data_IF_989480653410
#
_entry.id   IF_989480653410
#
_cell.length_a   1.000
_cell.length_b   1.000
_cell.length_c   1.000
_cell.angle_alpha   90.00
_cell.angle_beta   90.00
_cell.angle_gamma   90.00
#
_symmetry.space_group_name_H-M   'P 1'
#
loop_
_entity.id
_entity.type
_entity.pdbx_description
1 polymer ?
#
# COMPACT_ATOMS: atom_id res chain seq x y z
N UNK A 1 4.99 6.86 6.13
CA UNK A 1 6.49 6.92 6.89
C UNK A 1 7.50 5.81 6.48
N UNK A 2 7.11 4.66 7.05
CA UNK A 2 8.22 3.57 6.87
C UNK A 2 8.56 2.64 5.52
N UNK A 3 7.19 3.05 4.76
CA UNK A 3 7.34 2.58 3.13
C UNK A 3 8.23 3.64 2.28
N UNK A 4 8.10 4.87 2.58
CA UNK A 4 8.46 5.99 1.68
C UNK A 4 9.81 6.20 1.58
N UNK A 5 10.89 6.07 3.24
CA UNK A 5 12.10 5.40 3.82
C UNK A 5 12.56 4.62 3.18
N UNK A 6 11.90 3.38 2.57
CA UNK A 6 12.47 2.23 2.88
C UNK A 6 11.69 1.29 1.27
N UNK A 7 11.96 2.41 -0.09
CA UNK A 7 11.10 2.40 -1.21
C UNK A 7 11.79 1.34 -1.81
N UNK A 8 13.22 0.75 -1.74
CA UNK A 8 13.91 0.64 -2.28
C UNK A 8 14.05 -0.90 -1.83
N UNK A 9 13.20 -1.33 -1.14
CA UNK A 9 12.99 -2.95 -0.26
C UNK A 9 11.77 -3.60 -0.90
N UNK A 10 10.93 -2.94 -1.84
CA UNK A 10 9.71 -3.08 -2.44
C UNK A 10 9.80 -3.65 -3.93
N UNK A 11 8.98 -3.78 -4.77
CA UNK A 11 9.36 -3.78 -6.21
C UNK A 11 7.83 -3.76 -6.19
N UNK A 12 7.58 -3.19 -7.71
CA UNK A 12 7.06 -3.44 -8.25
C UNK A 12 5.66 -4.05 -9.16
N UNK A 13 4.80 -4.56 -9.53
CA UNK A 13 4.09 -5.78 -10.12
C UNK A 13 4.58 -5.42 -11.92
N UNK A 14 4.68 -4.06 -12.16
CA UNK A 14 5.39 -3.72 -13.67
C UNK A 14 6.89 -4.16 -13.89
N UNK A 15 7.50 -4.55 -12.50
CA UNK A 15 8.47 -5.45 -13.18
C UNK A 15 8.81 -6.71 -12.81
N UNK A 16 7.83 -7.42 -13.12
CA UNK A 16 7.58 -8.63 -12.98
C UNK A 16 7.05 -9.33 -14.73
N UNK A 17 6.51 -8.24 -15.47
CA UNK A 17 5.44 -8.59 -16.28
C UNK A 17 5.84 -7.30 -17.31
N UNK A 18 6.21 -7.17 -18.74
CA UNK A 18 6.52 -6.33 -19.82
C UNK A 18 5.40 -6.33 -20.32
N UNK A 19 4.13 -6.37 -19.78
CA UNK A 19 3.36 -6.43 -20.06
C UNK A 19 1.93 -5.03 -19.33
N UNK A 20 0.95 -3.99 -19.74
CA UNK A 20 0.11 -3.51 -18.68
C UNK A 20 -0.77 -4.45 -18.43
N UNK A 21 -0.51 -4.59 -16.57
CA UNK A 21 -1.61 -5.23 -15.83
C UNK A 21 -2.79 -3.96 -15.34
N UNK A 22 -3.69 -4.16 -15.18
CA UNK A 22 -4.64 -3.45 -13.78
C UNK A 22 -3.66 -2.78 -12.61
N UNK A 23 -2.60 -3.78 -12.06
CA UNK A 23 -2.08 -3.75 -10.99
C UNK A 23 -0.54 -3.46 -11.52
N UNK A 24 -0.27 -3.28 -12.47
CA UNK A 24 1.11 -2.63 -12.55
C UNK A 24 1.86 -1.85 -11.60
N UNK A 25 0.83 -0.29 -11.23
CA UNK A 25 1.59 -0.13 -10.26
C UNK A 25 1.55 -0.04 -8.74
N UNK A 26 1.16 -1.33 -8.56
CA UNK A 26 0.71 -1.65 -7.20
C UNK A 26 2.48 -2.25 -7.06
N UNK A 27 2.64 -2.10 -5.50
CA UNK A 27 3.61 -2.77 -4.64
C UNK A 27 3.31 -4.17 -4.86
N UNK A 28 4.49 -4.76 -5.09
CA UNK A 28 3.97 -6.73 -5.10
C UNK A 28 3.99 -6.66 -3.53
N UNK A 29 2.84 -7.70 -3.06
CA UNK A 29 2.91 -7.59 -1.61
C UNK A 29 3.28 -9.58 -1.93
N UNK A 30 4.38 -9.88 -1.21
CA UNK A 30 5.30 -11.12 -1.16
C UNK A 30 4.20 -12.24 -0.23
N UNK A 31 4.16 -13.28 -0.90
CA UNK A 31 3.19 -14.35 -0.65
C UNK A 31 4.08 -15.49 0.31
N UNK A 32 3.32 -15.25 1.51
CA UNK A 32 4.10 -16.39 2.62
C UNK A 32 2.86 -17.18 2.88
N UNK A 33 2.99 -18.36 3.21
CA UNK A 33 2.17 -19.67 3.11
C UNK A 33 1.78 -19.45 5.40
N UNK A 34 2.72 -18.84 5.88
CA UNK A 34 2.86 -18.64 7.17
C UNK A 34 1.94 -17.55 7.62
N UNK A 35 1.36 -17.36 8.64
CA UNK A 35 0.33 -16.28 9.10
C UNK A 35 1.43 -15.67 9.69
N UNK A 36 2.34 -15.88 10.57
CA UNK A 36 2.99 -15.08 11.37
C UNK A 36 3.95 -14.18 10.31
N UNK A 37 4.49 -14.50 8.89
CA UNK A 37 4.99 -14.17 7.55
C UNK A 37 4.28 -12.49 7.54
N UNK A 38 2.71 -13.07 7.18
CA UNK A 38 2.15 -11.65 7.15
C UNK A 38 1.40 -10.90 8.25
N UNK A 39 2.21 -11.13 9.43
CA UNK A 39 2.05 -10.47 10.45
C UNK A 39 2.91 -8.70 10.77
N UNK A 40 3.70 -8.82 9.41
CA UNK A 40 5.18 -8.29 9.49
C UNK A 40 4.62 -6.84 8.40
N UNK A 41 5.71 -5.59 9.60
CA UNK A 41 5.31 -4.08 8.65
C UNK A 41 5.47 -4.38 7.15
N UNK A 42 6.10 -4.68 6.50
CA UNK A 42 6.15 -4.86 5.10
C UNK A 42 5.23 -5.55 4.56
N UNK A 43 4.61 -6.42 4.99
CA UNK A 43 3.17 -6.74 4.83
C UNK A 43 1.99 -6.04 4.85
N UNK A 44 2.12 -5.06 6.03
CA UNK A 44 0.93 -4.43 5.86
C UNK A 44 1.15 -2.97 5.04
N UNK A 45 2.49 -2.86 5.44
CA UNK A 45 2.61 -1.35 4.56
C UNK A 45 2.22 -1.20 3.68
N UNK A 46 2.61 -2.46 2.38
CA UNK A 46 2.18 -2.30 0.84
C UNK A 46 0.70 -2.88 1.11
N UNK A 47 -0.20 -3.56 1.61
CA UNK A 47 -1.82 -3.62 1.51
C UNK A 47 -1.93 -2.30 1.86
N UNK A 48 -1.39 -1.17 2.36
CA UNK A 48 -1.74 0.14 3.06
C UNK A 48 -1.89 0.52 1.91
N UNK A 49 -0.70 0.78 1.25
CA UNK A 49 -0.08 1.88 0.28
C UNK A 49 -1.12 1.61 -1.07
N UNK A 50 -1.16 0.39 -1.50
CA UNK A 50 -1.93 -0.14 -2.91
C UNK A 50 -3.19 0.18 -2.55
N UNK A 51 -3.96 0.56 -1.65
CA UNK A 51 -5.31 0.75 -1.01
C UNK A 51 -5.35 2.63 -1.27
N UNK A 52 -4.55 2.92 -1.72
CA UNK A 52 -4.66 4.90 -1.14
C UNK A 52 -4.43 5.08 -3.03
N UNK A 53 -5.83 6.17 -3.22
CA UNK A 53 -5.48 6.87 -4.04
C UNK A 53 -4.57 7.58 -4.55
N UNK A 54 -4.31 7.34 -5.96
CA UNK A 54 -2.57 8.04 -6.58
C UNK A 54 -2.44 9.39 -6.21
N UNK A 55 -3.62 10.18 -6.18
CA UNK A 55 -3.43 11.78 -5.89
C UNK A 55 -2.54 11.61 -4.22
N UNK A 56 -2.56 10.70 -3.56
CA UNK A 56 -2.04 10.32 -1.91
C UNK A 56 -0.79 10.20 -2.35
N UNK A 57 -0.63 9.16 -2.90
CA UNK A 57 0.55 8.06 -3.81
C UNK A 57 1.57 9.65 -4.17
N UNK A 58 1.44 10.39 -4.62
CA UNK A 58 2.38 11.02 -5.76
C UNK A 58 2.22 12.74 -4.76
N UNK A 59 1.37 12.74 -3.70
CA UNK A 59 1.31 14.14 -2.79
C UNK A 59 3.13 14.38 -1.76
N UNK A 60 3.75 15.48 -2.48
CA UNK A 60 4.66 15.70 -1.97
C UNK A 60 4.30 16.17 -0.36
N UNK A 61 3.42 16.24 0.10
CA UNK A 61 2.81 15.78 1.97
C UNK A 61 2.16 14.92 2.13
N UNK A 62 2.58 13.47 1.37
CA UNK A 62 2.12 12.20 1.69
C UNK A 62 1.58 11.89 3.44
N UNK A 63 2.69 12.21 4.38
CA UNK A 63 1.68 11.97 5.91
C UNK A 63 0.82 12.60 6.05
N UNK A 64 0.52 14.34 5.61
CA UNK A 64 -0.45 15.10 5.87
C UNK A 64 -1.97 14.78 5.21
N UNK A 65 -1.46 14.34 3.64
CA UNK A 65 -2.48 13.67 2.92
C UNK A 65 -3.17 12.46 3.53
N UNK A 66 -2.26 11.83 3.87
CA UNK A 66 -2.97 10.08 4.18
C UNK A 66 -3.34 10.27 6.00
N UNK A 67 -3.32 11.11 6.02
CA UNK A 67 -4.03 11.27 8.16
C UNK A 67 -5.42 12.02 8.13
N UNK A 68 -5.22 12.91 6.53
CA UNK A 68 -6.64 13.67 6.17
C UNK A 68 -7.68 12.94 5.63
N UNK A 69 -6.87 11.91 4.65
CA UNK A 69 -7.88 10.61 3.94
C UNK A 69 -8.37 9.48 5.20
N UNK A 70 -7.66 9.07 5.90
CA UNK A 70 -8.18 8.33 7.00
C UNK A 70 -8.70 9.14 8.16
N UNK A 71 -8.77 10.18 8.42
CA UNK A 71 -9.74 11.08 9.09
C UNK A 71 -11.02 11.24 8.73
N UNK A 72 -10.99 11.62 7.51
CA UNK A 72 -12.25 11.95 6.78
C UNK A 72 -12.58 10.41 6.71
N UNK A 73 -12.56 9.50 6.11
CA UNK A 73 -13.13 8.37 5.82
C UNK A 73 -13.56 7.59 7.32
N UNK A 74 -13.15 7.67 8.59
CA UNK A 74 -14.04 7.57 9.63
C UNK A 74 -13.84 6.12 10.30
N UNK A 75 -12.46 4.99 8.99
CA UNK A 75 -12.51 3.76 9.46
C UNK A 75 -12.96 3.06 10.75
N UNK A 76 -13.77 2.36 11.10
CA UNK A 76 -13.67 1.22 12.16
C UNK A 76 -12.58 0.13 12.51
N UNK A 77 -12.37 -0.52 10.90
CA UNK A 77 -11.72 -1.11 11.40
C UNK A 77 -10.69 -1.75 9.89
N UNK A 78 -9.05 -1.94 10.37
CA UNK A 78 -8.48 -2.09 9.26
C UNK A 78 -9.05 -2.86 7.71
N UNK A 79 -10.40 -4.20 8.07
CA UNK A 79 -10.73 -4.88 6.98
C UNK A 79 -11.57 -3.97 6.00
N UNK A 80 -12.40 -2.72 6.81
CA UNK A 80 -13.31 -1.48 6.28
C UNK A 80 -12.31 -0.58 5.31
N UNK A 81 -10.82 0.04 5.93
CA UNK A 81 -10.60 0.28 5.04
C UNK A 81 -9.69 -0.19 3.57
N UNK A 82 -9.53 -1.41 3.99
CA UNK A 82 -8.91 -2.23 2.93
C UNK A 82 -9.67 -2.45 2.16
N UNK A 83 -11.30 -2.73 2.51
CA UNK A 83 -12.36 -2.61 1.39
C UNK A 83 -12.68 -1.11 1.14
N UNK A 84 -12.44 -0.61 1.48
CA UNK A 84 -12.26 1.02 0.92
C UNK A 84 -11.97 1.04 -0.51
N UNK A 85 -12.92 1.59 -1.34
CA UNK A 85 -12.93 1.80 -2.83
C UNK A 85 -12.58 3.39 -3.53
#
# INVERSE_FOLDING_TARGET
MYLYGNRKLFSENGDLHDYATRSREHLQVPYHRIEAARKGTNYWAIKFYNKLPQEIKTSTSFGRALRHFWLTGAFYSIQELLSYR
#
